data_IF_822637868632
#
_entry.id   IF_822637868632
#
_cell.length_a   1.000
_cell.length_b   1.000
_cell.length_c   1.000
_cell.angle_alpha   90.00
_cell.angle_beta   90.00
_cell.angle_gamma   90.00
#
_symmetry.space_group_name_H-M   'P 1'
#
loop_
_entity.id
_entity.type
_entity.pdbx_description
1 polymer ?
#
# COMPACT_ATOMS: atom_id res chain seq x y z
N UNK A 1 -19.72 11.16 43.93
CA UNK A 1 -19.10 12.24 42.41
C UNK A 1 -19.12 11.41 41.55
N UNK A 2 -19.97 11.05 41.29
CA UNK A 2 -20.30 9.98 39.75
C UNK A 2 -20.32 10.73 38.46
N UNK A 3 -19.09 10.59 37.69
CA UNK A 3 -19.20 11.60 36.61
C UNK A 3 -19.79 10.95 35.50
N UNK A 4 -21.20 11.61 35.01
CA UNK A 4 -22.58 11.67 34.45
C UNK A 4 -21.80 12.16 32.76
N UNK A 5 -21.08 11.30 31.76
CA UNK A 5 -21.07 11.61 30.50
C UNK A 5 -21.56 11.20 29.52
N UNK A 6 -22.50 10.14 30.06
CA UNK A 6 -23.22 9.35 28.51
C UNK A 6 -24.73 9.28 28.73
N UNK A 7 -24.94 10.58 28.48
CA UNK A 7 -26.77 11.36 27.86
C UNK A 7 -27.30 10.46 26.93
N UNK A 8 -27.93 10.08 26.28
CA UNK A 8 -28.54 9.34 25.35
C UNK A 8 -28.79 10.46 24.45
N UNK A 9 -28.70 10.59 23.24
CA UNK A 9 -29.65 11.85 22.38
C UNK A 9 -30.67 11.59 22.28
N UNK A 10 -31.51 13.02 22.43
CA UNK A 10 -32.87 13.15 22.17
C UNK A 10 -33.62 12.60 21.70
N UNK A 11 -33.19 11.27 20.49
CA UNK A 11 -34.12 10.60 19.70
C UNK A 11 -34.33 9.24 20.12
N UNK A 12 -33.72 8.90 20.53
CA UNK A 12 -33.62 7.47 21.90
C UNK A 12 -32.70 6.34 20.98
N UNK A 13 -31.83 7.21 19.77
CA UNK A 13 -30.85 6.08 19.10
C UNK A 13 -29.41 6.52 19.72
N UNK A 14 -28.92 5.12 19.69
CA UNK A 14 -27.39 5.50 20.19
C UNK A 14 -26.46 5.68 19.08
N UNK A 15 -26.43 7.02 19.19
CA UNK A 15 -25.04 7.29 17.96
C UNK A 15 -23.91 5.84 18.40
N UNK A 16 -24.18 4.83 17.33
CA UNK A 16 -22.84 3.77 17.06
C UNK A 16 -21.66 4.55 17.00
N UNK A 17 -21.40 5.75 16.15
CA UNK A 17 -20.17 6.71 16.17
C UNK A 17 -19.63 7.34 17.70
N UNK A 18 -20.52 7.46 18.37
CA UNK A 18 -20.44 7.57 19.82
C UNK A 18 -20.09 7.08 20.75
N UNK A 19 -20.39 5.47 20.25
CA UNK A 19 -19.91 4.19 21.20
C UNK A 19 -19.01 3.35 20.25
N UNK A 20 -18.91 3.60 19.25
CA UNK A 20 -17.74 3.23 18.62
C UNK A 20 -16.77 3.88 18.25
N UNK A 21 -15.84 3.90 18.98
CA UNK A 21 -14.50 5.00 19.38
C UNK A 21 -13.59 4.28 17.63
N UNK A 22 -14.35 4.23 16.32
CA UNK A 22 -13.64 3.73 15.28
C UNK A 22 -12.74 4.94 15.23
N UNK A 23 -11.51 4.98 15.53
CA UNK A 23 -10.19 6.12 15.59
C UNK A 23 -10.39 6.79 13.76
N UNK A 24 -10.66 7.92 13.65
CA UNK A 24 -11.06 8.66 12.56
C UNK A 24 -9.86 9.09 12.39
N UNK A 25 -8.78 8.14 12.70
CA UNK A 25 -7.21 8.18 12.39
C UNK A 25 -6.61 8.81 10.90
N UNK A 26 -6.03 9.57 10.68
CA UNK A 26 -5.99 9.68 9.43
C UNK A 26 -4.22 10.50 9.23
N UNK A 27 -3.35 10.33 8.66
CA UNK A 27 -1.72 10.32 7.98
C UNK A 27 -2.57 12.16 8.19
N UNK A 28 -2.03 12.88 8.47
CA UNK A 28 -1.82 14.37 8.49
C UNK A 28 -0.36 14.76 8.26
N UNK A 29 0.88 14.61 8.88
CA UNK A 29 2.16 14.90 8.52
C UNK A 29 2.59 14.15 7.60
N UNK A 30 3.41 14.73 6.49
CA UNK A 30 3.79 13.94 5.29
C UNK A 30 5.57 14.78 5.63
N UNK A 31 6.13 15.35 6.19
CA UNK A 31 6.98 16.16 6.32
C UNK A 31 8.06 15.25 5.76
N UNK A 32 8.35 13.91 6.68
CA UNK A 32 9.17 12.69 6.22
C UNK A 32 9.13 12.55 4.89
N UNK A 33 8.17 12.57 4.51
CA UNK A 33 8.05 12.11 2.92
C UNK A 33 8.23 12.67 1.62
N UNK A 34 9.87 12.74 1.66
CA UNK A 34 10.00 13.58 0.15
C UNK A 34 10.56 12.84 -1.05
N UNK A 35 10.48 13.15 -2.15
CA UNK A 35 10.76 12.35 -3.23
C UNK A 35 12.15 11.59 -3.83
N UNK A 36 12.81 12.22 -2.67
CA UNK A 36 14.52 11.46 -2.47
C UNK A 36 14.29 10.04 -1.55
N UNK A 37 13.55 10.36 -0.31
CA UNK A 37 13.36 10.19 0.10
C UNK A 37 12.83 8.15 -0.28
N UNK A 38 11.72 8.60 -1.06
CA UNK A 38 11.08 7.60 -1.64
C UNK A 38 12.14 7.09 -2.49
N UNK A 39 12.71 7.25 -3.40
CA UNK A 39 13.70 6.95 -4.80
C UNK A 39 14.78 6.02 -3.47
N UNK A 40 15.48 6.39 -2.71
CA UNK A 40 16.29 5.87 -1.59
C UNK A 40 15.50 4.91 -1.90
N UNK A 41 14.39 4.57 -0.68
CA UNK A 41 13.71 3.40 -0.45
C UNK A 41 13.29 2.33 -1.72
N UNK A 42 13.13 2.97 -2.70
CA UNK A 42 13.53 1.78 -3.95
C UNK A 42 14.61 1.42 -4.77
N UNK A 43 15.57 2.24 -4.15
CA UNK A 43 17.11 1.72 -4.61
C UNK A 43 17.94 0.95 -3.71
N UNK A 44 17.09 1.12 -2.51
CA UNK A 44 17.56 0.09 -1.36
C UNK A 44 17.34 -1.37 -1.90
N UNK A 45 15.96 -1.75 -2.10
CA UNK A 45 15.76 -2.80 -2.75
C UNK A 45 16.62 -3.50 -3.58
N UNK A 46 16.80 -2.38 -4.77
CA UNK A 46 17.86 -2.81 -5.64
C UNK A 46 19.15 -3.20 -5.33
N UNK A 47 19.34 -2.47 -4.82
CA UNK A 47 20.89 -3.03 -3.71
C UNK A 47 20.94 -4.04 -3.03
N UNK A 48 20.21 -4.91 -2.69
CA UNK A 48 19.62 -5.44 -1.76
C UNK A 48 19.91 -7.38 -2.43
N UNK A 49 18.97 -6.72 -3.55
CA UNK A 49 18.79 -7.63 -4.95
C UNK A 49 19.58 -8.24 -5.93
N UNK A 50 20.97 -7.29 -5.71
CA UNK A 50 22.27 -7.62 -6.39
C UNK A 50 23.22 -8.35 -5.09
N UNK A 51 23.11 -8.42 -4.19
CA UNK A 51 23.89 -9.24 -3.20
C UNK A 51 23.82 -10.44 -3.41
N UNK A 52 24.81 -11.14 -3.96
CA UNK A 52 24.84 -12.65 -4.74
C UNK A 52 25.21 -13.64 -2.95
N UNK A 53 25.32 -13.12 -2.11
CA UNK A 53 25.24 -13.90 -0.72
C UNK A 53 23.48 -13.69 -0.12
N UNK A 54 23.20 -13.10 -0.42
CA UNK A 54 21.71 -12.90 0.48
C UNK A 54 20.69 -13.98 -0.52
N UNK A 55 20.80 -14.82 0.00
CA UNK A 55 19.42 -15.62 -0.82
C UNK A 55 17.94 -14.88 -0.88
N UNK A 56 17.41 -14.41 -2.06
CA UNK A 56 16.57 -13.40 -2.17
C UNK A 56 15.46 -14.33 -2.83
N UNK A 57 15.44 -15.31 -1.52
CA UNK A 57 14.25 -16.28 -1.63
C UNK A 57 12.65 -15.33 -1.08
N UNK A 58 13.09 -14.13 -1.23
CA UNK A 58 11.90 -12.79 -1.14
C UNK A 58 11.57 -13.05 -2.84
N UNK A 59 10.99 -13.76 -3.27
CA UNK A 59 10.11 -13.78 -4.27
C UNK A 59 9.34 -13.15 -5.18
N UNK A 60 9.85 -11.89 -5.54
CA UNK A 60 9.18 -10.96 -6.23
C UNK A 60 10.81 -10.55 -6.68
N UNK A 61 11.02 -11.29 -8.13
CA UNK A 61 12.65 -11.48 -8.97
C UNK A 61 12.17 -10.02 -9.14
N UNK A 62 13.60 -9.01 -9.12
CA UNK A 62 13.86 -7.97 -10.16
C UNK A 62 14.73 -8.76 -10.87
N UNK A 63 14.43 -8.34 -12.24
CA UNK A 63 14.67 -8.39 -13.52
C UNK A 63 16.20 -7.87 -13.52
N UNK A 64 17.29 -8.11 -13.14
CA UNK A 64 18.47 -7.26 -13.40
C UNK A 64 19.23 -7.99 -14.53
N UNK A 65 18.94 -7.42 -15.67
CA UNK A 65 19.60 -7.60 -16.76
C UNK A 65 20.88 -6.88 -17.07
N UNK A 66 20.22 -5.71 -16.48
CA UNK A 66 21.92 -4.75 -16.87
C UNK A 66 21.55 -3.65 -15.46
N UNK A 67 22.88 -3.56 -14.86
CA UNK A 67 22.38 -2.94 -13.13
C UNK A 67 22.87 -1.57 -13.42
N UNK A 68 23.55 -0.97 -14.21
CA UNK A 68 23.47 0.25 -14.74
C UNK A 68 22.34 1.15 -15.30
N UNK A 69 21.90 0.54 -16.29
CA UNK A 69 20.48 0.93 -16.60
C UNK A 69 19.57 1.10 -15.59
N UNK A 70 18.72 0.17 -14.54
CA UNK A 70 18.16 0.22 -13.49
C UNK A 70 18.51 1.16 -12.59
N UNK A 71 19.53 0.73 -11.88
CA UNK A 71 19.68 2.10 -11.18
C UNK A 71 19.78 3.93 -11.70
N UNK A 72 20.25 4.14 -12.56
CA UNK A 72 19.36 5.27 -13.51
C UNK A 72 18.41 5.55 -13.24
N UNK A 73 17.65 4.17 -14.18
CA UNK A 73 16.04 4.51 -14.09
C UNK A 73 15.35 4.45 -12.74
N UNK A 74 15.92 3.63 -11.37
CA UNK A 74 14.99 4.49 -10.30
C UNK A 74 15.63 6.19 -9.84
N UNK A 75 16.62 6.46 -10.14
CA UNK A 75 17.22 7.90 -9.45
C UNK A 75 16.21 8.52 -10.88
N UNK A 76 16.04 8.86 -11.90
CA UNK A 76 15.55 9.40 -12.93
C UNK A 76 14.09 9.27 -12.83
N UNK A 77 13.33 8.25 -11.97
CA UNK A 77 11.94 8.64 -11.70
C UNK A 77 11.47 10.68 -11.50
N UNK A 78 10.12 10.21 -12.43
CA UNK A 78 10.13 11.52 -12.39
C UNK A 78 9.54 12.17 -11.50
N UNK A 79 10.60 13.43 -10.64
CA UNK A 79 10.52 14.06 -9.61
C UNK A 79 8.83 14.75 -9.69
N UNK A 80 8.26 15.54 -10.24
CA UNK A 80 7.03 15.51 -10.54
C UNK A 80 5.85 14.65 -10.36
N UNK A 81 5.98 13.50 -11.05
CA UNK A 81 4.90 12.86 -10.32
C UNK A 81 5.19 12.26 -8.93
N UNK A 82 6.17 11.93 -8.05
CA UNK A 82 6.35 12.41 -6.53
C UNK A 82 5.69 13.15 -6.23
N UNK A 83 6.09 14.61 -6.55
CA UNK A 83 5.74 15.67 -5.90
C UNK A 83 4.22 16.03 -5.66
N UNK A 84 3.60 15.33 -6.96
CA UNK A 84 2.29 15.35 -7.32
C UNK A 84 1.34 14.12 -6.31
N UNK A 85 1.94 13.20 -6.50
CA UNK A 85 1.56 11.99 -5.15
C UNK A 85 1.27 12.46 -4.12
N UNK A 86 2.56 13.10 -3.34
CA UNK A 86 2.80 13.73 -2.11
C UNK A 86 1.72 15.20 -1.90
N UNK A 87 1.80 15.44 -2.68
CA UNK A 87 0.55 16.87 -2.56
C UNK A 87 -0.90 16.67 -2.91
N UNK A 88 -1.50 15.63 -3.87
CA UNK A 88 -2.52 15.97 -3.78
C UNK A 88 -3.25 14.51 -3.60
N UNK A 89 -2.45 13.81 -2.52
CA UNK A 89 -2.96 12.36 -1.71
C UNK A 89 -4.44 12.94 -1.32
N UNK A 90 -5.25 12.11 -0.68
CA UNK A 90 -6.93 12.72 -0.30
C UNK A 90 -6.57 12.81 1.36
N UNK A 91 -6.08 14.26 1.96
CA UNK A 91 -5.98 14.45 3.33
C UNK A 91 -6.73 13.94 4.52
N UNK A 92 -8.46 14.09 3.64
CA UNK A 92 -9.24 14.07 4.62
C UNK A 92 -10.57 12.84 4.84
N UNK A 93 -9.66 11.92 3.80
CA UNK A 93 -10.14 10.64 4.04
C UNK A 93 -9.62 10.00 5.20
N UNK A 94 -10.14 8.74 6.12
CA UNK A 94 -9.54 8.15 6.87
C UNK A 94 -8.45 7.31 6.40
N UNK A 95 -7.76 6.63 6.99
CA UNK A 95 -6.45 6.21 7.40
C UNK A 95 -5.98 4.50 6.18
N UNK A 96 -7.00 4.68 6.70
CA UNK A 96 -7.27 2.73 5.64
C UNK A 96 -7.71 3.56 3.79
N UNK A 97 -8.25 4.55 4.14
CA UNK A 97 -8.32 4.80 2.49
C UNK A 97 -7.02 6.05 2.05
N UNK A 98 -6.74 6.53 2.40
CA UNK A 98 -5.39 7.36 2.69
C UNK A 98 -4.22 5.90 2.22
N UNK A 99 -3.86 4.75 3.18
CA UNK A 99 -3.14 3.64 3.06
C UNK A 99 -3.46 2.95 1.36
N UNK A 100 -4.57 3.23 1.05
CA UNK A 100 -5.20 2.55 -0.15
C UNK A 100 -4.84 3.08 -1.36
N UNK A 101 -5.01 4.68 -1.73
CA UNK A 101 -4.58 5.27 -2.45
C UNK A 101 -3.19 5.72 -2.50
N UNK A 102 -2.41 5.78 -1.55
CA UNK A 102 -1.05 5.50 -1.46
C UNK A 102 -0.64 3.96 -2.14
N UNK A 103 -0.45 2.87 -2.13
CA UNK A 103 -0.43 1.93 -2.62
C UNK A 103 -0.89 1.49 -3.87
N UNK A 104 -2.28 1.94 -4.41
CA UNK A 104 -2.47 2.17 -5.46
C UNK A 104 -2.51 3.00 -6.44
N UNK A 105 -1.31 3.95 -5.94
CA UNK A 105 -0.92 4.59 -6.89
C UNK A 105 0.91 4.51 -7.22
N UNK A 106 0.97 4.47 -6.33
CA UNK A 106 2.80 3.88 -6.40
C UNK A 106 2.98 2.86 -6.93
N UNK A 107 2.25 1.32 -7.36
CA UNK A 107 2.08 0.64 -7.85
C UNK A 107 0.77 -0.03 -8.86
N UNK A 108 0.30 1.00 -9.26
CA UNK A 108 -0.57 1.09 -10.61
C UNK A 108 -0.08 2.01 -11.20
N UNK A 109 0.93 3.24 -11.20
CA UNK A 109 1.49 4.36 -11.94
C UNK A 109 2.83 3.40 -12.69
N UNK A 110 3.03 2.76 -11.69
CA UNK A 110 5.01 1.98 -12.22
C UNK A 110 5.84 3.24 -12.23
N UNK A 111 5.98 4.00 -10.91
CA UNK A 111 6.97 4.91 -11.11
C UNK A 111 8.37 4.63 -11.21
N UNK A 112 8.56 3.26 -10.89
CA UNK A 112 9.74 2.75 -10.43
C UNK A 112 9.72 1.38 -11.99
N UNK A 113 10.92 0.97 -12.64
CA UNK A 113 11.02 -0.67 -12.81
C UNK A 113 10.75 -1.47 -12.49
N UNK A 114 11.18 -1.55 -10.83
CA UNK A 114 10.72 -2.82 -10.15
C UNK A 114 10.65 -2.07 -8.79
N UNK A 115 10.25 -3.23 -7.83
CA UNK A 115 9.74 -2.89 -5.98
C UNK A 115 9.19 -1.55 -6.04
N UNK A 116 7.77 -1.67 -7.47
CA UNK A 116 7.25 -0.48 -6.73
C UNK A 116 5.80 -0.26 -5.23
N UNK A 117 5.31 -1.64 -4.93
CA UNK A 117 4.99 -2.29 -4.14
C UNK A 117 5.27 -2.17 -2.80
N UNK A 118 6.86 -2.62 -2.73
CA UNK A 118 7.66 -2.69 -1.58
C UNK A 118 8.18 -1.58 -1.37
N UNK A 119 8.67 -0.30 -2.02
CA UNK A 119 8.56 1.54 -1.98
C UNK A 119 7.08 1.49 -1.10
N UNK A 120 6.38 1.05 -2.01
CA UNK A 120 4.98 2.01 -1.16
C UNK A 120 4.70 1.52 0.01
N UNK A 121 5.07 0.06 0.31
CA UNK A 121 4.61 -0.30 1.49
C UNK A 121 5.70 0.37 2.91
N UNK A 122 6.90 0.19 2.39
CA UNK A 122 7.77 0.80 3.08
C UNK A 122 7.54 2.39 3.32
N UNK A 123 7.00 3.14 2.74
CA UNK A 123 7.31 4.62 2.51
C UNK A 123 5.64 5.09 3.30
N UNK A 124 5.16 4.42 3.34
CA UNK A 124 3.61 4.14 3.76
C UNK A 124 3.87 3.89 5.40
N UNK A 125 4.56 2.77 6.04
CA UNK A 125 4.76 2.27 7.17
C UNK A 125 5.54 3.87 8.11
N UNK A 126 6.90 4.65 7.43
CA UNK A 126 7.34 5.93 7.73
C UNK A 126 6.20 6.74 8.54
N UNK A 127 5.14 6.85 7.45
CA UNK A 127 4.03 7.53 7.45
C UNK A 127 3.13 7.20 8.74
N UNK A 128 2.83 6.06 8.68
CA UNK A 128 1.88 6.03 9.56
C UNK A 128 2.45 5.60 11.05
N UNK A 129 3.52 5.47 11.17
CA UNK A 129 4.50 4.89 12.25
C UNK A 129 4.86 6.92 12.98
N UNK A 130 5.52 7.68 12.13
CA UNK A 130 5.43 8.98 12.64
C UNK A 130 3.88 10.02 12.72
N UNK A 131 3.33 9.16 12.33
CA UNK A 131 1.80 10.46 12.36
C UNK A 131 1.09 9.33 14.33
N UNK A 132 1.57 8.27 14.83
CA UNK A 132 1.09 7.47 15.80
C UNK A 132 0.03 6.86 15.67
N UNK A 133 -0.55 6.62 14.22
CA UNK A 133 -1.27 5.62 14.05
C UNK A 133 -1.05 4.18 14.20
N UNK A 134 0.28 3.90 13.83
CA UNK A 134 0.67 2.32 14.56
C UNK A 134 1.66 2.68 15.26
N UNK A 135 2.36 1.69 16.42
CA UNK A 135 3.58 1.53 16.95
C UNK A 135 4.35 0.93 16.54
N UNK A 136 5.60 0.46 16.78
CA UNK A 136 6.71 0.27 16.14
C UNK A 136 7.10 -1.66 16.28
N UNK A 137 6.07 -2.26 17.89
CA UNK A 137 5.54 -3.31 17.58
C UNK A 137 4.61 -3.78 16.98
N UNK A 138 3.85 -2.92 15.51
CA UNK A 138 2.87 -3.09 15.29
C UNK A 138 3.37 -4.49 14.29
N UNK A 139 2.35 -4.92 13.39
CA UNK A 139 2.36 -6.26 12.59
C UNK A 139 2.90 -5.91 11.52
N UNK A 140 2.97 -4.67 10.85
CA UNK A 140 3.13 -3.92 9.41
C UNK A 140 3.76 -4.44 9.22
N UNK A 141 4.11 -5.08 7.71
CA UNK A 141 2.92 -4.42 6.77
C UNK A 141 2.05 -6.03 7.05
N UNK A 142 2.07 -7.15 7.86
CA UNK A 142 1.61 -8.16 7.90
C UNK A 142 2.72 -9.40 8.07
N UNK A 143 1.96 -10.66 8.02
CA UNK A 143 2.77 -11.69 7.40
C UNK A 143 3.57 -11.86 6.12
N UNK A 144 4.73 -12.21 6.09
CA UNK A 144 5.70 -12.83 4.90
C UNK A 144 4.34 -13.16 3.81
N UNK A 145 3.51 -14.29 4.37
CA UNK A 145 2.04 -14.88 3.31
C UNK A 145 1.40 -13.81 3.08
N UNK A 146 1.05 -12.85 4.03
CA UNK A 146 0.12 -12.01 4.04
C UNK A 146 0.19 -10.57 2.46
N UNK A 147 1.33 -10.57 3.25
CA UNK A 147 1.92 -9.40 1.92
C UNK A 147 2.35 -10.08 -0.17
N UNK A 148 2.82 -11.17 0.44
CA UNK A 148 2.48 -12.65 -1.01
C UNK A 148 1.58 -11.98 -1.78
N UNK A 149 0.20 -13.28 -0.74
CA UNK A 149 -0.96 -12.74 -1.43
C UNK A 149 -1.91 -11.43 -1.94
N UNK A 150 -1.45 -10.38 -1.17
CA UNK A 150 -1.78 -8.96 -1.17
C UNK A 150 -1.19 -7.97 -2.77
N UNK A 151 -0.20 -8.51 -2.61
CA UNK A 151 0.93 -8.57 -4.10
C UNK A 151 0.31 -8.71 -4.97
N UNK A 152 0.14 -10.31 -5.06
CA UNK A 152 0.38 -11.22 -6.15
C UNK A 152 -1.78 -10.71 -6.41
N UNK A 153 -2.54 -10.25 -5.56
CA UNK A 153 -4.25 -10.20 -5.75
C UNK A 153 -3.67 -8.74 -6.32
N UNK A 154 -3.18 -7.84 -5.95
CA UNK A 154 -2.61 -6.73 -6.77
C UNK A 154 -2.17 -6.67 -8.10
N UNK A 155 -1.52 -6.97 -8.47
CA UNK A 155 -0.93 -7.90 -10.02
C UNK A 155 -2.08 -8.22 -10.61
N UNK A 156 -3.35 -9.30 -10.04
CA UNK A 156 -4.24 -9.57 -10.96
C UNK A 156 -5.38 -8.69 -10.74
N UNK A 157 -5.36 -7.45 -10.05
CA UNK A 157 -7.01 -6.43 -10.33
C UNK A 157 -6.04 -5.22 -11.42
N UNK A 158 -5.03 -5.41 -11.46
CA UNK A 158 -4.22 -4.28 -12.15
C UNK A 158 -4.69 -4.43 -13.86
N UNK A 159 -4.45 -6.35 -14.21
CA UNK A 159 -5.09 -6.71 -15.67
C UNK A 159 -6.66 -6.36 -15.78
N UNK A 160 -7.37 -6.38 -14.60
CA UNK A 160 -8.75 -6.01 -14.56
C UNK A 160 -9.30 -4.84 -14.87
N UNK A 161 -8.23 -3.70 -14.61
CA UNK A 161 -8.28 -2.16 -14.33
C UNK A 161 -8.12 -1.67 -15.11
N UNK A 162 -8.96 -0.83 -15.62
CA UNK A 162 -8.39 0.25 -16.73
C UNK A 162 -6.82 0.57 -16.29
N UNK A 163 -5.67 1.21 -17.20
CA UNK A 163 -4.51 1.90 -16.53
C UNK A 163 -4.70 3.15 -15.91
N UNK A 164 -3.98 3.18 -14.41
CA UNK A 164 -3.81 4.44 -14.22
C UNK A 164 -3.01 5.50 -14.71
N UNK A 165 -3.78 6.62 -14.76
CA UNK A 165 -3.07 7.60 -14.84
C UNK A 165 -3.26 8.66 -14.02
N UNK A 166 -2.78 9.59 -14.36
CA UNK A 166 -2.73 10.81 -13.07
C UNK A 166 -4.13 11.53 -13.42
N UNK A 167 -5.05 11.40 -14.42
CA UNK A 167 -6.57 11.93 -14.58
C UNK A 167 -7.22 11.33 -13.18
N UNK A 168 -7.25 9.58 -12.91
CA UNK A 168 -7.74 8.83 -12.30
C UNK A 168 -7.08 8.66 -11.49
N UNK A 169 -5.93 9.53 -10.43
CA UNK A 169 -5.20 9.10 -9.57
C UNK A 169 -5.94 8.21 -8.22
N UNK A 170 -7.43 9.71 -8.00
CA UNK A 170 -8.17 8.87 -6.61
C UNK A 170 -9.32 8.09 -7.33
N UNK A 171 -9.00 7.36 -8.01
CA UNK A 171 -10.57 7.17 -8.33
C UNK A 171 -10.77 5.44 -7.49
N UNK A 172 -11.11 5.54 -7.00
CA UNK A 172 -11.63 3.90 -6.17
C UNK A 172 -12.40 2.88 -7.33
N UNK A 173 -11.16 2.38 -7.91
CA UNK A 173 -11.42 1.25 -8.43
C UNK A 173 -11.07 0.09 -7.69
N UNK A 174 -11.39 -1.52 -8.83
CA UNK A 174 -10.81 -2.74 -8.04
C UNK A 174 -9.26 -2.77 -7.26
N UNK A 175 -8.45 -2.07 -7.97
CA UNK A 175 -7.13 -2.29 -7.21
C UNK A 175 -7.32 -1.40 -5.77
N UNK A 176 -7.73 -0.19 -5.67
CA UNK A 176 -8.47 0.06 -4.57
C UNK A 176 -8.75 -0.47 -3.76
N UNK A 177 -9.75 -1.08 -3.79
CA UNK A 177 -10.56 -1.74 -2.72
C UNK A 177 -10.05 -3.03 -2.67
N UNK A 178 -9.13 -3.27 -3.28
CA UNK A 178 -8.00 -4.51 -3.10
C UNK A 178 -7.21 -4.11 -1.73
N UNK A 179 -6.58 -2.74 -1.50
CA UNK A 179 -5.80 -2.63 -0.78
C UNK A 179 -6.78 -1.74 0.12
N UNK A 180 -7.41 -1.29 0.06
CA UNK A 180 -8.50 -1.01 1.35
C UNK A 180 -9.03 -1.69 1.84
N UNK A 181 -9.67 -3.33 1.86
CA UNK A 181 -9.84 -4.24 2.75
C UNK A 181 -8.78 -5.00 3.28
N UNK A 182 -7.15 -4.87 2.22
CA UNK A 182 -6.18 -5.23 2.90
C UNK A 182 -5.39 -4.25 4.50
N UNK A 183 -5.55 -3.08 4.24
CA UNK A 183 -5.19 -2.05 5.28
C UNK A 183 -6.75 -2.03 6.01
N UNK A 184 -8.06 -1.89 6.16
CA UNK A 184 -8.85 -2.46 7.08
C UNK A 184 -8.51 -3.98 8.09
N UNK A 185 -8.33 -4.91 7.10
CA UNK A 185 -7.48 -6.21 7.75
C UNK A 185 -6.29 -5.92 8.72
N UNK A 186 -5.53 -5.33 8.15
CA UNK A 186 -3.94 -4.64 9.02
C UNK A 186 -4.49 -3.88 10.71
N UNK A 187 -5.31 -2.97 10.26
CA UNK A 187 -5.38 -1.67 11.26
C UNK A 187 -6.50 -1.99 12.37
N UNK A 188 -7.66 -2.57 11.73
CA UNK A 188 -8.52 -3.28 12.23
C UNK A 188 -8.76 -4.33 13.05
N UNK A 189 -8.10 -5.50 12.28
CA UNK A 189 -8.55 -7.11 12.34
C UNK A 189 -9.91 -7.72 11.86
N UNK A 190 -10.04 -7.04 10.45
CA UNK A 190 -11.33 -7.01 9.65
C UNK A 190 -11.18 -8.11 8.87
N UNK A 191 -12.28 -9.31 9.01
CA UNK A 191 -11.95 -10.38 8.12
C UNK A 191 -11.43 -10.04 6.36
N UNK A 192 -10.32 -10.34 5.88
CA UNK A 192 -10.20 -10.25 4.71
C UNK A 192 -10.34 -11.74 3.51
N UNK A 193 -11.27 -12.27 3.19
CA UNK A 193 -11.48 -13.47 2.70
C UNK A 193 -10.75 -13.80 1.42
N UNK A 194 -10.09 -12.66 0.40
CA UNK A 194 -9.39 -12.76 -0.07
C UNK A 194 -7.83 -13.73 0.22
N UNK A 195 -7.61 -13.32 1.36
CA UNK A 195 -5.93 -14.11 2.11
C UNK A 195 -6.21 -15.00 2.11
N UNK A 196 -7.72 -15.30 2.86
CA UNK A 196 -8.22 -16.76 3.47
C UNK A 196 -8.28 -17.78 2.02
N UNK A 197 -8.96 -17.37 1.57
CA UNK A 197 -9.63 -18.00 0.20
C UNK A 197 -8.76 -18.21 -0.86
N UNK A 198 -7.22 -17.55 -1.00
CA UNK A 198 -6.43 -18.47 -2.39
C UNK A 198 -4.76 -18.38 -1.45
N UNK A 199 -4.20 -19.68 -1.82
CA UNK A 199 -3.12 -19.79 -1.60
C UNK A 199 -2.01 -19.14 -2.93
N UNK A 200 -1.27 -18.85 -2.28
CA UNK A 200 -0.15 -17.86 -3.06
C UNK A 200 0.32 -18.75 -4.36
N UNK A 201 0.30 -20.20 -4.12
CA UNK A 201 0.63 -21.23 -5.59
C UNK A 201 -0.45 -21.13 -6.12
N UNK A 202 -2.00 -20.91 -5.82
CA UNK A 202 -3.18 -20.65 -6.43
C UNK A 202 -3.05 -19.31 -7.47
N UNK A 203 -2.82 -18.16 -6.41
CA UNK A 203 -2.74 -16.76 -7.46
C UNK A 203 -1.58 -16.96 -8.25
N UNK A 204 -0.39 -17.27 -7.88
CA UNK A 204 0.79 -17.09 -9.15
C UNK A 204 0.26 -18.00 -10.49
N UNK A 205 -0.06 -19.13 -10.34
CA UNK A 205 -1.03 -19.64 -11.70
C UNK A 205 -1.90 -19.00 -12.42
N UNK A 206 -3.06 -18.33 -11.56
CA UNK A 206 -3.98 -17.45 -12.09
C UNK A 206 -3.35 -16.28 -13.13
N UNK A 207 -1.93 -15.86 -12.05
CA UNK A 207 -2.08 -14.36 -12.82
C UNK A 207 -0.72 -14.87 -14.31
N UNK A 208 0.07 -15.78 -14.42
CA UNK A 208 0.27 -16.69 -15.30
C UNK A 208 -0.44 -16.57 -16.56
N UNK A 209 -1.37 -17.12 -16.67
CA UNK A 209 -2.55 -17.73 -17.34
C UNK A 209 -3.07 -16.60 -17.73
N UNK A 210 -3.45 -14.84 -16.69
CA UNK A 210 -3.81 -13.57 -17.68
C UNK A 210 -2.77 -13.51 -18.51
N UNK A 211 -1.79 -13.40 -17.90
CA UNK A 211 -0.43 -12.75 -18.78
C UNK A 211 0.02 -13.58 -20.11
N UNK A 212 -0.57 -14.49 -20.42
CA UNK A 212 -0.77 -15.33 -21.80
C UNK A 212 -1.82 -15.26 -23.02
N UNK A 213 -2.63 -14.69 -22.12
CA UNK A 213 -3.93 -14.04 -23.12
C UNK A 213 -3.76 -12.66 -23.49
N UNK A 214 -2.81 -12.08 -22.74
CA UNK A 214 -2.47 -10.81 -23.43
C UNK A 214 -1.53 -10.48 -24.35
N UNK A 215 -0.60 -11.42 -24.65
CA UNK A 215 -0.05 -11.62 -25.63
C UNK A 215 -0.49 -12.61 -26.78
#
# INVERSE_FOLDING_TARGET
MEDESHVPHRDGYLSLLDVLDVPNRRITDFTGLTQEYIKQRNYDYYDIARDPYLDSEQTYSVNARDPRQEANAVLSAKKWKLDRLIRELPRTEPVVSQCAHWVTSVAGLHLFPDANHRTAMVTLYALVLDNDIIREDHRWPGTQEEIGKAVLLSKYHRHLSPRLNFDRLWRRDTLYWHWYQYFEHLLHDVDYPALRNHSEGKLRRKLQQVRRKDD
#
